data_IF_711264760858
#
_entry.id   IF_711264760858
#
_cell.length_a   1.000
_cell.length_b   1.000
_cell.length_c   1.000
_cell.angle_alpha   90.00
_cell.angle_beta   90.00
_cell.angle_gamma   90.00
#
_symmetry.space_group_name_H-M   'P 1'
#
loop_
_entity.id
_entity.type
_entity.pdbx_description
1 polymer ?
#
# COMPACT_ATOMS: atom_id res chain seq x y z
N UNK A 1 -3.17 -27.78 -10.98
CA UNK A 1 -3.21 -26.46 -10.98
C UNK A 1 -2.21 -25.64 -9.81
N UNK A 2 -1.91 -24.39 -10.25
CA UNK A 2 -0.94 -23.60 -9.09
C UNK A 2 -2.15 -22.62 -8.31
N UNK A 3 -1.92 -22.53 -7.30
CA UNK A 3 -2.03 -21.59 -6.13
C UNK A 3 -1.77 -20.50 -5.86
N UNK A 4 -1.90 -19.33 -5.66
CA UNK A 4 -0.82 -17.89 -5.35
C UNK A 4 -0.38 -18.69 -4.47
N UNK A 5 -0.43 -20.07 -3.43
CA UNK A 5 0.73 -19.64 -2.59
C UNK A 5 0.49 -18.69 -0.94
N UNK A 6 -0.53 -18.20 -1.14
CA UNK A 6 -0.46 -17.26 -0.04
C UNK A 6 -1.41 -17.91 1.44
N UNK A 7 -0.86 -17.48 2.38
CA UNK A 7 -1.46 -18.17 3.97
C UNK A 7 -1.44 -17.07 4.46
N UNK A 8 -3.01 -17.30 5.52
CA UNK A 8 -3.04 -16.09 6.04
C UNK A 8 -2.31 -16.12 7.44
N UNK A 9 -1.71 -14.73 7.53
CA UNK A 9 -1.18 -14.31 8.54
C UNK A 9 -1.76 -13.57 9.84
N UNK A 10 -1.17 -13.73 10.61
CA UNK A 10 -2.18 -12.78 12.00
C UNK A 10 -1.77 -11.63 11.85
N UNK A 11 -2.74 -11.00 12.18
CA UNK A 11 -2.41 -9.05 11.73
C UNK A 11 -1.29 -8.34 12.61
N UNK A 12 -0.62 -8.94 13.55
CA UNK A 12 0.52 -8.67 14.09
C UNK A 12 1.22 -9.03 13.55
N UNK A 13 1.11 -9.62 12.40
CA UNK A 13 2.57 -9.84 11.41
C UNK A 13 1.91 -9.01 10.04
N UNK A 14 1.12 -7.86 9.91
CA UNK A 14 0.61 -7.21 8.68
C UNK A 14 2.16 -6.21 7.87
N UNK A 15 2.74 -5.72 9.03
CA UNK A 15 4.04 -4.98 8.52
C UNK A 15 4.98 -5.54 9.46
N UNK A 16 5.71 -6.46 8.79
CA UNK A 16 6.95 -6.33 9.44
C UNK A 16 8.16 -5.73 9.20
N UNK A 17 8.76 -5.97 9.97
CA UNK A 17 10.42 -4.73 10.54
C UNK A 17 11.42 -5.67 10.96
N UNK A 18 11.63 -6.36 9.57
CA UNK A 18 13.00 -7.07 10.39
C UNK A 18 14.58 -6.56 10.34
N UNK A 19 14.59 -5.18 10.56
CA UNK A 19 15.59 -4.21 10.55
C UNK A 19 15.35 -2.57 10.65
N UNK A 20 15.56 -2.20 11.77
CA UNK A 20 15.54 -0.57 12.04
C UNK A 20 15.63 -0.03 11.01
N UNK A 21 17.48 0.02 11.05
CA UNK A 21 18.19 0.87 10.17
C UNK A 21 17.40 0.84 8.75
N UNK A 22 17.71 -0.17 8.10
CA UNK A 22 16.99 -0.57 6.69
C UNK A 22 15.44 -0.02 6.43
N UNK A 23 14.69 -0.42 7.48
CA UNK A 23 13.60 0.74 7.25
C UNK A 23 13.81 1.70 7.68
N UNK A 24 14.81 2.51 8.32
CA UNK A 24 15.08 4.36 8.46
C UNK A 24 15.61 4.66 6.81
N UNK A 25 16.12 3.67 6.60
CA UNK A 25 16.94 3.96 5.25
C UNK A 25 16.25 4.19 4.33
N UNK A 26 14.87 2.87 3.78
CA UNK A 26 13.64 3.13 3.22
C UNK A 26 12.67 4.03 3.53
N UNK A 27 12.55 4.51 4.67
CA UNK A 27 11.63 5.43 4.50
C UNK A 27 12.03 6.71 3.85
N UNK A 28 13.09 6.97 4.18
CA UNK A 28 13.52 8.26 4.26
C UNK A 28 13.85 8.19 2.82
N UNK A 29 14.37 7.57 2.02
CA UNK A 29 14.21 7.50 0.35
C UNK A 29 12.69 7.36 -0.11
N UNK A 30 11.87 6.96 0.56
CA UNK A 30 10.14 7.26 0.48
C UNK A 30 10.06 8.37 0.08
N UNK A 31 10.30 8.96 1.46
CA UNK A 31 9.89 10.05 1.07
C UNK A 31 10.55 11.03 0.42
N UNK A 32 11.91 11.29 -0.06
CA UNK A 32 12.70 12.12 -0.61
C UNK A 32 11.99 11.57 -2.39
N UNK A 33 11.16 10.18 -2.54
CA UNK A 33 10.93 10.16 -4.23
C UNK A 33 9.08 11.12 -3.58
N UNK A 34 8.28 10.90 -2.62
CA UNK A 34 7.14 11.35 -2.32
C UNK A 34 7.53 13.14 -2.89
N UNK A 35 8.22 13.53 -2.30
CA UNK A 35 8.76 14.84 -2.24
C UNK A 35 9.30 15.53 -3.63
N UNK A 36 9.94 14.87 -4.28
CA UNK A 36 10.42 15.49 -5.69
C UNK A 36 10.16 15.10 -6.88
N UNK A 37 9.37 13.51 -7.04
CA UNK A 37 9.22 12.66 -8.21
C UNK A 37 7.85 11.92 -7.53
N UNK A 38 7.10 12.38 -6.89
CA UNK A 38 5.74 12.37 -6.66
C UNK A 38 4.74 11.81 -7.63
N UNK A 39 4.89 12.23 -8.87
CA UNK A 39 4.37 12.15 -10.53
C UNK A 39 4.98 10.47 -11.09
N UNK A 40 5.90 9.90 -10.32
CA UNK A 40 6.18 8.88 -10.68
C UNK A 40 6.02 7.52 -9.71
N UNK A 41 5.61 7.91 -8.92
CA UNK A 41 5.74 6.99 -7.27
C UNK A 41 4.25 7.01 -6.99
N UNK A 42 3.52 8.12 -7.32
CA UNK A 42 1.94 7.74 -6.49
C UNK A 42 1.44 7.99 -7.41
N UNK A 43 0.16 7.44 -7.53
CA UNK A 43 -0.64 7.66 -8.37
C UNK A 43 -2.33 7.20 -7.73
N UNK A 44 -3.38 8.18 -8.40
CA UNK A 44 -4.89 7.48 -7.72
C UNK A 44 -5.81 8.22 -8.53
N UNK A 45 -6.63 6.74 -8.94
CA UNK A 45 -8.11 7.78 -9.63
C UNK A 45 -9.06 8.01 -8.17
N UNK A 46 -9.76 8.60 -8.50
CA UNK A 46 -10.92 9.61 -7.81
C UNK A 46 -12.10 8.43 -7.11
N UNK A 47 -11.80 7.31 -7.96
CA UNK A 47 -12.99 6.36 -7.10
C UNK A 47 -12.05 5.74 -5.70
N UNK A 48 -11.23 5.71 -6.06
CA UNK A 48 -10.35 5.19 -4.50
C UNK A 48 -10.19 5.65 -3.53
N UNK A 49 -10.79 6.64 -3.38
CA UNK A 49 -10.30 7.57 -2.43
C UNK A 49 -10.86 7.55 -0.99
N UNK A 50 -12.46 6.43 -0.80
CA UNK A 50 -12.71 6.02 -0.13
C UNK A 50 -11.88 4.49 0.26
N UNK A 51 -11.28 3.75 -0.45
CA UNK A 51 -10.31 2.78 0.22
C UNK A 51 -9.35 3.33 0.80
N UNK A 52 -9.04 4.89 0.05
CA UNK A 52 -7.27 5.34 0.77
C UNK A 52 -7.58 5.81 2.36
N UNK A 53 -9.04 5.94 2.50
CA UNK A 53 -9.39 6.70 3.44
C UNK A 53 -9.27 5.77 4.88
N UNK A 54 -9.47 4.44 4.24
CA UNK A 54 -9.87 3.00 5.24
C UNK A 54 -8.66 2.70 5.25
N UNK A 55 -7.79 2.44 4.39
CA UNK A 55 -6.29 2.10 4.47
C UNK A 55 -5.32 3.28 5.52
N UNK A 56 -5.82 4.43 5.44
CA UNK A 56 -5.04 5.09 6.28
C UNK A 56 -5.76 4.93 7.90
N UNK A 57 -7.28 5.06 7.99
CA UNK A 57 -7.39 4.99 9.63
C UNK A 57 -7.26 3.38 9.87
N UNK A 58 -7.44 2.35 9.15
CA UNK A 58 -6.67 0.85 9.47
C UNK A 58 -5.24 1.17 10.03
N UNK A 59 -4.51 1.97 9.38
CA UNK A 59 -3.09 2.24 9.73
C UNK A 59 -2.83 2.71 10.83
N UNK A 60 -3.72 3.97 11.15
CA UNK A 60 -3.48 4.73 12.75
C UNK A 60 -4.01 3.88 13.64
N UNK A 61 -5.13 2.70 13.86
CA UNK A 61 -5.52 1.93 14.67
C UNK A 61 -4.18 0.86 14.74
N UNK A 62 -3.71 0.61 13.80
CA UNK A 62 -3.02 -1.16 13.76
C UNK A 62 -1.31 -0.87 13.91
N UNK A 63 -0.88 0.45 13.46
CA UNK A 63 0.86 0.02 13.55
C UNK A 63 1.08 1.03 14.89
N UNK A 64 0.24 1.59 16.07
CA UNK A 64 0.69 2.47 17.58
C UNK A 64 0.37 1.32 18.15
N UNK A 65 -0.50 0.05 17.97
CA UNK A 65 -0.96 -1.32 19.04
C UNK A 65 -0.22 -2.32 18.43
N UNK A 66 0.43 -2.74 17.04
CA UNK A 66 1.16 -3.63 17.06
C UNK A 66 2.98 -2.83 17.28
N UNK A 67 3.53 -1.75 17.29
CA UNK A 67 4.68 -0.82 17.31
C UNK A 67 4.72 0.66 17.91
N UNK A 68 4.57 0.40 19.53
CA UNK A 68 4.13 1.52 19.66
C UNK A 68 5.24 2.16 20.43
N UNK A 69 6.74 1.61 20.30
CA UNK A 69 7.78 2.10 20.15
C UNK A 69 8.20 2.84 19.45
N UNK A 70 7.61 2.72 17.83
CA UNK A 70 7.33 3.32 16.31
C UNK A 70 6.59 4.63 16.12
N UNK A 71 5.48 4.32 16.75
CA UNK A 71 4.08 5.12 16.63
C UNK A 71 3.55 5.21 17.61
N UNK A 72 3.01 6.52 18.17
CA UNK A 72 3.01 7.43 19.10
C UNK A 72 1.41 7.86 18.19
N UNK A 73 0.33 7.43 18.44
CA UNK A 73 -0.84 7.96 17.67
C UNK A 73 -1.52 9.32 19.43
N UNK A 74 -1.31 10.68 19.20
CA UNK A 74 -1.78 11.35 19.51
C UNK A 74 -3.44 11.74 19.53
N UNK A 75 -3.81 12.95 20.03
CA UNK A 75 -5.54 13.01 19.81
C UNK A 75 -5.57 13.32 18.57
N UNK A 76 -4.94 14.00 18.04
CA UNK A 76 -5.07 14.76 16.57
C UNK A 76 -3.89 14.44 16.10
N UNK A 77 -2.92 13.77 15.96
CA UNK A 77 -1.86 13.35 15.08
C UNK A 77 -1.45 12.22 15.81
N UNK A 78 -0.33 11.44 14.27
CA UNK A 78 0.16 10.56 14.26
C UNK A 78 1.54 10.76 14.38
N UNK A 79 2.25 10.25 15.20
CA UNK A 79 4.05 10.39 15.25
C UNK A 79 4.66 9.12 15.07
N UNK A 80 6.07 9.24 14.11
CA UNK A 80 6.41 8.33 13.66
C UNK A 80 8.06 8.61 14.36
N UNK A 81 8.50 7.88 15.42
CA UNK A 81 9.99 7.90 15.82
C UNK A 81 10.92 8.48 15.27
N UNK A 82 11.79 9.32 15.46
CA UNK A 82 12.95 9.11 14.95
C UNK A 82 14.25 7.97 14.99
N UNK A 83 14.88 7.80 14.14
CA UNK A 83 15.90 6.83 14.29
C UNK A 83 17.07 7.76 13.55
N UNK A 84 18.56 7.03 14.24
CA UNK A 84 19.90 8.00 13.74
C UNK A 84 19.77 7.91 12.27
N UNK A 85 19.00 7.54 11.30
CA UNK A 85 19.18 7.45 10.11
C UNK A 85 17.76 8.16 9.30
N UNK A 86 17.11 8.79 10.48
CA UNK A 86 16.14 8.96 9.53
C UNK A 86 15.34 10.30 10.84
N UNK A 87 14.78 11.30 10.45
CA UNK A 87 14.08 11.97 11.47
C UNK A 87 12.97 11.66 11.63
N UNK A 88 12.08 11.75 12.69
CA UNK A 88 10.66 11.16 13.17
C UNK A 88 9.92 12.66 12.28
N UNK A 89 8.44 12.35 12.14
CA UNK A 89 7.87 12.77 11.70
C UNK A 89 6.37 12.58 12.05
N UNK A 90 5.46 13.60 12.26
CA UNK A 90 4.04 13.96 12.80
C UNK A 90 3.12 14.63 11.72
N UNK A 91 1.97 14.13 11.86
CA UNK A 91 0.87 13.90 10.84
C UNK A 91 -0.38 14.05 11.77
N UNK A 92 -0.83 15.18 11.22
CA UNK A 92 -2.67 15.66 11.40
C UNK A 92 -3.17 14.30 11.29
N UNK A 93 -4.19 14.05 11.82
CA UNK A 93 -5.24 12.35 11.88
C UNK A 93 -6.60 12.95 11.07
N UNK A 94 -6.58 14.52 11.06
CA UNK A 94 -7.49 15.01 10.27
C UNK A 94 -6.99 15.55 8.82
N UNK A 95 -7.69 15.01 8.14
CA UNK A 95 -7.34 14.46 6.57
C UNK A 95 -7.32 16.00 5.68
N UNK A 96 -8.62 17.04 6.76
CA UNK A 96 -9.07 18.08 5.62
C UNK A 96 -7.70 19.21 5.92
N UNK A 97 -6.64 18.55 7.45
CA UNK A 97 -5.88 19.41 7.70
C UNK A 97 -4.34 19.45 7.13
N UNK A 98 -4.45 18.15 6.36
CA UNK A 98 -3.03 17.77 5.67
C UNK A 98 -2.98 17.84 4.40
N UNK A 99 -4.21 18.35 3.55
CA UNK A 99 -4.21 18.66 2.22
C UNK A 99 -3.21 17.80 1.27
N UNK A 100 -2.93 16.68 1.81
CA UNK A 100 -2.63 15.64 1.24
C UNK A 100 -3.49 14.38 0.93
N UNK A 101 -3.28 13.46 -0.05
CA UNK A 101 -4.13 12.54 -0.11
C UNK A 101 -3.69 11.13 0.84
N UNK A 102 -5.21 10.55 1.55
CA UNK A 102 -4.98 9.51 2.32
C UNK A 102 -3.84 8.33 2.29
N UNK A 103 -3.65 8.10 0.61
CA UNK A 103 -2.80 6.66 0.91
C UNK A 103 -1.24 7.04 0.80
N UNK A 104 -1.08 8.85 0.02
CA UNK A 104 0.36 9.65 0.37
C UNK A 104 0.45 9.38 2.07
N UNK A 105 -0.45 9.56 2.87
CA UNK A 105 -0.13 10.01 4.23
C UNK A 105 -0.05 8.57 4.52
N UNK A 106 -0.87 7.36 4.08
CA UNK A 106 -0.58 5.98 4.80
C UNK A 106 0.88 5.87 4.61
N UNK A 107 1.12 5.52 2.53
CA UNK A 107 2.58 5.74 2.02
C UNK A 107 4.07 5.79 3.35
N UNK A 108 3.50 6.66 4.19
CA UNK A 108 4.67 8.25 4.32
C UNK A 108 4.98 7.22 5.63
N UNK A 109 3.61 6.20 6.36
CA UNK A 109 4.25 5.44 7.77
C UNK A 109 4.92 4.25 7.48
N UNK A 110 4.86 3.57 6.79
CA UNK A 110 5.47 2.38 6.24
C UNK A 110 6.47 2.35 5.21
N UNK A 111 7.61 1.33 4.98
CA UNK A 111 8.60 1.12 4.05
C UNK A 111 7.49 0.66 3.21
N UNK A 112 7.14 0.06 3.20
CA UNK A 112 6.04 -1.30 2.02
C UNK A 112 5.57 0.01 0.88
N UNK A 113 5.22 -0.84 -0.30
CA UNK A 113 4.51 0.13 -1.42
C UNK A 113 3.07 -0.34 -1.10
N UNK A 114 2.18 0.48 -1.43
CA UNK A 114 0.95 0.46 -1.07
C UNK A 114 0.26 0.32 -2.27
N UNK A 115 -0.42 -0.65 -2.92
CA UNK A 115 -1.72 -0.75 -4.20
C UNK A 115 -3.09 -0.96 -3.35
N UNK A 116 -3.52 -0.32 -3.96
CA UNK A 116 -5.50 -0.38 -3.92
C UNK A 116 -5.67 -0.79 -5.75
N UNK A 117 -6.08 -2.30 -5.08
CA UNK A 117 -7.19 -2.58 -6.18
C UNK A 117 -8.43 -2.68 -5.86
N UNK A 118 -9.68 -2.28 -7.02
CA UNK A 118 -10.82 -2.04 -7.03
C UNK A 118 -11.52 -3.30 -8.13
N UNK A 119 -12.50 -3.69 -7.08
CA UNK A 119 -13.23 -4.36 -8.36
C UNK A 119 -14.21 -4.55 -9.05
N UNK A 120 -14.16 -5.30 -10.41
CA UNK A 120 -14.65 -4.59 -11.52
C UNK A 120 -15.82 -3.98 -11.73
N UNK A 121 -16.00 -3.10 -12.79
CA UNK A 121 -16.65 -1.90 -13.09
C UNK A 121 -17.12 -2.27 -14.61
N UNK A 122 -18.60 -1.47 -15.39
CA UNK A 122 -18.75 -1.60 -16.41
C UNK A 122 -17.75 -1.68 -17.48
N UNK A 123 -16.70 -0.46 -17.21
CA UNK A 123 -15.56 -0.42 -18.84
C UNK A 123 -13.94 -1.45 -17.86
N UNK A 124 -13.80 -2.54 -17.41
CA UNK A 124 -13.02 -2.56 -16.40
C UNK A 124 -13.37 -3.88 -16.09
N UNK A 125 -13.64 -5.06 -16.39
CA UNK A 125 -14.12 -6.33 -15.85
C UNK A 125 -13.00 -7.03 -15.31
N UNK A 126 -12.82 -7.40 -13.69
CA UNK A 126 -12.30 -7.59 -12.79
C UNK A 126 -11.56 -6.56 -12.16
N UNK A 127 -11.10 -6.55 -10.92
CA UNK A 127 -9.96 -6.41 -9.98
C UNK A 127 -8.68 -5.30 -11.46
N UNK A 128 -9.01 -4.01 -10.67
CA UNK A 128 -8.01 -2.96 -11.55
C UNK A 128 -7.52 -2.20 -10.34
N UNK A 129 -5.96 -1.82 -10.61
CA UNK A 129 -5.42 -0.85 -9.86
C UNK A 129 -5.86 0.76 -10.20
N UNK A 130 -6.14 0.63 -9.13
CA UNK A 130 -7.56 1.99 -9.06
C UNK A 130 -5.97 3.13 -8.42
N UNK A 131 -5.25 2.76 -6.98
CA UNK A 131 -4.48 3.90 -6.77
C UNK A 131 -2.94 2.95 -6.04
N UNK A 132 -1.65 3.71 -6.10
CA UNK A 132 -0.53 3.17 -5.64
C UNK A 132 0.29 4.75 -5.46
N UNK A 133 1.06 3.66 -3.96
CA UNK A 133 2.22 4.77 -3.62
C UNK A 133 3.37 3.15 -3.83
N UNK A 134 4.17 3.64 -5.03
CA UNK A 134 5.11 2.57 -4.97
C UNK A 134 6.71 3.19 -5.51
N UNK A 135 7.68 2.55 -4.36
CA UNK A 135 8.68 3.56 -4.17
C UNK A 135 9.66 3.32 -4.63
N UNK A 136 9.83 1.29 -4.71
CA UNK A 136 10.31 -0.05 -5.14
C UNK A 136 10.53 -0.55 -6.11
N UNK A 137 9.88 -0.07 -7.08
CA UNK A 137 9.21 -1.05 -8.34
C UNK A 137 10.50 -1.87 -8.87
N UNK A 138 9.93 -3.64 -8.71
CA UNK A 138 11.26 -4.16 -9.33
C UNK A 138 11.34 -4.44 -10.45
N UNK A 139 11.20 -3.44 -11.80
CA UNK A 139 10.93 -4.07 -12.93
C UNK A 139 9.90 -3.48 -13.81
N UNK A 140 9.34 -2.41 -12.77
CA UNK A 140 7.99 -1.98 -13.16
C UNK A 140 7.15 -1.18 -13.49
N UNK A 141 6.89 -0.11 -13.80
CA UNK A 141 6.42 1.41 -13.75
C UNK A 141 4.78 1.39 -13.01
N UNK A 142 4.70 2.44 -12.47
CA UNK A 142 3.18 2.41 -11.88
C UNK A 142 2.08 3.16 -12.75
N UNK A 143 2.83 4.36 -13.30
CA UNK A 143 1.47 4.92 -14.30
C UNK A 143 1.88 4.04 -15.51
N UNK A 144 2.30 3.00 -16.08
CA UNK A 144 2.26 1.61 -16.87
C UNK A 144 1.15 1.30 -16.28
N UNK A 145 0.94 0.75 -15.13
CA UNK A 145 0.24 -0.01 -14.75
C UNK A 145 -1.38 0.35 -14.06
N UNK A 146 -1.37 1.41 -14.02
CA UNK A 146 -2.78 2.42 -13.54
C UNK A 146 -3.88 2.30 -14.04
N UNK A 147 -5.02 1.97 -14.03
CA UNK A 147 -6.16 1.80 -14.78
C UNK A 147 -6.03 0.17 -15.47
N UNK A 148 -5.18 -0.29 -15.30
CA UNK A 148 -5.60 -1.51 -15.91
C UNK A 148 -6.07 -2.73 -15.07
N UNK A 149 -6.66 -3.82 -15.60
CA UNK A 149 -6.90 -5.00 -14.86
C UNK A 149 -5.59 -5.87 -14.30
N UNK A 150 -6.00 -6.86 -13.70
CA UNK A 150 -4.78 -7.73 -13.10
C UNK A 150 -4.35 -8.28 -13.84
N UNK A 151 -5.22 -9.14 -14.90
CA UNK A 151 -4.93 -9.59 -16.09
C UNK A 151 -4.01 -8.83 -17.32
N UNK A 152 -4.35 -7.74 -17.08
CA UNK A 152 -3.35 -6.93 -18.37
C UNK A 152 -2.20 -6.38 -17.47
N UNK A 153 -1.88 -6.50 -16.00
CA UNK A 153 -0.56 -5.90 -15.35
C UNK A 153 0.16 -7.26 -15.43
N UNK A 154 -0.48 -8.80 -15.34
CA UNK A 154 0.58 -9.48 -15.39
C UNK A 154 0.64 -9.92 -16.70
N UNK A 155 -0.17 -9.62 -18.26
CA UNK A 155 0.31 -10.43 -19.34
C UNK A 155 2.13 -10.44 -19.70
N UNK A 156 2.65 -9.44 -19.36
CA UNK A 156 4.12 -10.01 -19.06
C UNK A 156 4.63 -11.43 -18.58
N UNK A 157 4.07 -11.37 -17.41
CA UNK A 157 4.48 -12.82 -17.07
C UNK A 157 4.40 -13.97 -17.36
N UNK A 158 5.56 -14.68 -17.79
CA UNK A 158 5.85 -15.83 -18.19
C UNK A 158 4.70 -17.06 -17.38
N UNK A 159 3.83 -17.47 -18.87
CA UNK A 159 2.65 -18.96 -18.21
C UNK A 159 1.53 -17.61 -17.67
N UNK A 160 1.56 -16.74 -16.80
CA UNK A 160 0.41 -16.29 -16.30
C UNK A 160 -0.99 -16.88 -16.87
N UNK A 161 -1.45 -16.53 -18.11
CA UNK A 161 -2.85 -16.82 -18.48
C UNK A 161 -2.70 -18.63 -17.95
N UNK A 162 -1.73 -19.07 -18.63
CA UNK A 162 -2.12 -20.51 -18.23
C UNK A 162 -1.98 -21.05 -17.31
N UNK A 163 -1.88 -21.09 -15.77
CA UNK A 163 -1.30 -21.43 -14.87
C UNK A 163 -1.47 -20.53 -13.74
N UNK A 164 -2.09 -18.63 -13.62
CA UNK A 164 -2.13 -17.82 -12.59
C UNK A 164 -3.25 -17.76 -12.81
N UNK A 165 -3.93 -16.92 -13.55
CA UNK A 165 -5.06 -16.41 -14.05
C UNK A 165 -5.95 -16.34 -13.31
N UNK A 166 -6.41 -17.81 -13.72
CA UNK A 166 -8.01 -18.20 -12.41
C UNK A 166 -7.81 -18.15 -11.25
N UNK A 167 -6.66 -19.05 -11.02
CA UNK A 167 -6.40 -18.78 -9.16
C UNK A 167 -5.79 -17.47 -8.79
N UNK A 168 -5.46 -16.58 -9.53
CA UNK A 168 -5.51 -15.02 -8.98
C UNK A 168 -6.48 -14.49 -8.96
N UNK A 169 -7.64 -14.18 -9.74
CA UNK A 169 -8.73 -13.49 -9.97
C UNK A 169 -10.06 -14.55 -8.86
N UNK A 170 -9.61 -16.02 -8.80
CA UNK A 170 -10.58 -16.24 -7.68
C UNK A 170 -10.17 -16.43 -6.58
N UNK A 171 -9.01 -15.82 -6.07
CA UNK A 171 -8.05 -15.30 -4.63
C UNK A 171 -9.28 -14.01 -4.28
N UNK A 172 -9.15 -12.88 -5.13
CA UNK A 172 -9.23 -11.62 -5.07
C UNK A 172 -11.23 -11.62 -4.87
N UNK A 173 -11.80 -12.31 -5.98
CA UNK A 173 -13.11 -12.51 -5.64
C UNK A 173 -13.83 -13.23 -4.65
N UNK A 174 -12.62 -13.78 -4.21
CA UNK A 174 -13.25 -14.75 -2.60
C UNK A 174 -12.71 -14.46 -1.15
N UNK A 175 -11.72 -13.32 -1.66
CA UNK A 175 -11.20 -12.77 -0.72
C UNK A 175 -11.79 -11.90 0.41
N UNK A 176 -12.02 -12.38 2.31
CA UNK A 176 -12.78 -12.33 2.83
C UNK A 176 -12.48 -10.43 3.26
N UNK A 177 -13.27 -9.90 3.86
CA UNK A 177 -12.97 -8.75 4.62
C UNK A 177 -12.56 -8.97 6.08
N UNK A 178 -11.74 -7.89 6.07
CA UNK A 178 -10.24 -8.30 6.91
C UNK A 178 -9.41 -9.12 7.25
N UNK A 179 -9.31 -9.86 6.23
CA UNK A 179 -8.16 -11.11 6.14
C UNK A 179 -6.67 -10.70 5.53
N UNK A 180 -5.81 -11.10 6.51
CA UNK A 180 -4.26 -10.72 5.78
C UNK A 180 -3.52 -11.94 5.82
N UNK A 181 -2.60 -11.88 4.45
CA UNK A 181 -2.44 -12.89 3.63
C UNK A 181 -0.74 -12.52 3.07
#
# INVERSE_FOLDING_TARGET
RLSMGLVKIPESEWFEIFDLQERAIQLKEKRRLLANYQDDVFISDPSAMMASKEVFYLMLEHLPAVRPELYVLGKDSIKLESHTMFEGDEWSTDLEKNKMHPLDLAARLVQEDLIIMLPAEEKRPGWWLAAGSVAFPSRWNLKEKFGKTMDVIHSPVPFYKKQLQVSTNDFFDRMPANEIF
#
